data_IF_494845163285
#
_entry.id   IF_494845163285
#
_cell.length_a   1.000
_cell.length_b   1.000
_cell.length_c   1.000
_cell.angle_alpha   90.00
_cell.angle_beta   90.00
_cell.angle_gamma   90.00
#
_symmetry.space_group_name_H-M   'P 1'
#
loop_
_entity.id
_entity.type
_entity.pdbx_description
1 polymer ?
#
# COMPACT_ATOMS: atom_id res chain seq x y z
N UNK A 1 7.79 27.79 10.80
CA UNK A 1 7.12 27.03 11.20
C UNK A 1 5.67 26.56 10.58
N UNK A 2 5.02 28.11 10.75
CA UNK A 2 3.47 28.38 10.28
C UNK A 2 2.74 27.83 8.98
N UNK A 3 4.03 28.16 7.99
CA UNK A 3 4.09 28.30 6.54
C UNK A 3 4.24 26.46 6.25
N UNK A 4 4.73 26.01 7.23
CA UNK A 4 4.88 24.61 6.63
C UNK A 4 3.56 23.82 7.43
N UNK A 5 3.33 24.33 8.61
CA UNK A 5 1.57 23.26 8.84
C UNK A 5 0.36 23.88 7.69
N UNK A 6 0.46 24.75 7.01
CA UNK A 6 -0.40 25.62 6.46
C UNK A 6 -0.50 24.67 4.93
N UNK A 7 0.62 24.55 4.47
CA UNK A 7 1.12 24.10 3.54
C UNK A 7 0.79 22.34 3.37
N UNK A 8 1.07 22.11 4.63
CA UNK A 8 0.86 20.20 5.04
C UNK A 8 -0.96 20.22 5.07
N UNK A 9 -1.57 21.34 5.73
CA UNK A 9 -2.85 21.10 6.18
C UNK A 9 -4.24 21.38 4.64
N UNK A 10 -3.12 22.24 3.48
CA UNK A 10 -3.62 22.26 2.02
C UNK A 10 -3.24 20.96 1.40
N UNK A 11 -2.37 20.33 1.56
CA UNK A 11 -1.63 19.16 1.10
C UNK A 11 -2.52 17.35 0.84
N UNK A 12 -2.26 17.28 2.45
CA UNK A 12 -3.47 16.48 3.13
C UNK A 12 -4.67 16.46 4.04
N UNK A 13 -5.71 15.63 3.20
CA UNK A 13 -6.71 15.54 3.97
C UNK A 13 -7.06 14.92 5.06
N UNK A 14 -6.06 13.98 5.20
CA UNK A 14 -5.82 13.09 6.23
C UNK A 14 -4.40 12.46 6.97
N UNK A 15 -3.97 12.31 8.09
CA UNK A 15 -2.69 11.66 8.20
C UNK A 15 -3.61 10.74 9.33
N UNK A 16 -3.17 9.07 8.79
CA UNK A 16 -3.00 8.35 10.04
C UNK A 16 -2.42 7.80 10.94
N UNK A 17 -2.15 6.74 12.00
CA UNK A 17 -1.61 6.40 12.94
C UNK A 17 -1.11 4.77 12.97
N UNK A 18 -0.09 4.67 13.48
CA UNK A 18 0.29 3.04 13.48
C UNK A 18 -0.59 2.14 13.75
N UNK A 19 -2.13 2.20 13.68
CA UNK A 19 -2.76 1.17 13.99
C UNK A 19 -3.66 1.21 13.06
N UNK A 20 -3.99 2.22 11.99
CA UNK A 20 -4.97 2.33 11.21
C UNK A 20 -4.92 2.62 9.77
N UNK A 21 -5.03 2.07 8.65
CA UNK A 21 -4.78 2.65 7.61
C UNK A 21 -5.27 3.66 7.22
N UNK A 22 -4.68 4.46 5.95
CA UNK A 22 -3.80 5.01 5.49
C UNK A 22 -2.74 5.96 6.17
N UNK A 23 -1.70 5.59 6.07
CA UNK A 23 -0.72 6.70 6.38
C UNK A 23 -1.26 7.91 6.19
N UNK A 24 -1.09 8.31 4.69
CA UNK A 24 -2.37 10.13 4.73
C UNK A 24 -3.16 9.66 3.17
N UNK A 25 -3.95 10.60 3.27
CA UNK A 25 -4.71 11.18 2.12
C UNK A 25 -4.34 12.13 1.06
N UNK A 26 -4.01 12.37 0.08
CA UNK A 26 -3.46 13.75 -0.17
C UNK A 26 -5.09 13.98 -0.78
N UNK A 27 -4.92 15.37 -0.55
CA UNK A 27 -6.46 16.35 -0.54
C UNK A 27 -6.89 15.93 -1.88
N UNK A 28 -8.10 15.71 -1.90
CA UNK A 28 -8.97 15.28 -3.33
C UNK A 28 -8.10 14.44 -4.52
N UNK A 29 -7.55 13.16 -3.70
CA UNK A 29 -7.04 12.42 -4.24
C UNK A 29 -6.30 11.00 -3.66
N UNK A 30 -5.17 10.75 -3.37
CA UNK A 30 -4.70 9.16 -3.31
C UNK A 30 -4.12 9.28 -2.22
N UNK A 31 -4.72 7.10 -1.63
CA UNK A 31 -4.22 7.32 -0.36
C UNK A 31 -3.18 6.91 -0.01
N UNK A 32 -1.90 7.16 0.68
CA UNK A 32 -0.84 6.67 0.62
C UNK A 32 -0.55 5.96 1.99
N UNK A 33 0.13 4.64 1.68
CA UNK A 33 0.75 3.63 2.70
C UNK A 33 1.92 3.70 2.44
N UNK A 34 2.77 4.09 3.80
CA UNK A 34 4.27 3.67 3.46
C UNK A 34 4.73 2.69 4.44
N UNK A 35 6.10 2.76 3.88
CA UNK A 35 6.84 1.24 4.49
C UNK A 35 8.24 1.55 4.22
N UNK A 36 8.72 1.88 5.62
CA UNK A 36 10.84 1.84 5.37
C UNK A 36 10.68 0.40 5.75
N UNK A 37 12.03 -0.35 4.70
CA UNK A 37 12.58 -1.28 4.73
C UNK A 37 14.14 -1.60 4.82
N UNK A 38 14.81 -2.57 5.72
CA UNK A 38 16.04 -2.50 5.71
C UNK A 38 17.08 -3.07 4.46
N UNK A 39 15.89 -4.22 3.76
CA UNK A 39 16.95 -4.37 2.99
C UNK A 39 15.89 -4.83 1.37
N UNK A 40 16.41 -3.87 0.16
CA UNK A 40 15.55 -4.53 -1.15
C UNK A 40 14.65 -5.29 -1.38
N UNK A 41 15.17 -6.49 -0.28
CA UNK A 41 14.57 -8.12 -0.97
C UNK A 41 13.54 -8.60 0.25
N UNK A 42 13.39 -8.07 0.85
CA UNK A 42 12.79 -8.64 2.57
C UNK A 42 11.27 -8.12 1.81
N UNK A 43 10.45 -9.19 2.26
CA UNK A 43 8.95 -8.49 1.94
C UNK A 43 8.08 -7.77 3.08
N UNK A 44 7.47 -6.90 2.77
CA UNK A 44 6.49 -5.68 3.15
C UNK A 44 5.61 -6.80 4.44
N UNK A 45 5.43 -5.91 5.89
CA UNK A 45 4.56 -6.57 6.88
C UNK A 45 3.73 -5.54 6.25
N UNK A 46 2.29 -6.16 6.16
CA UNK A 46 1.14 -5.58 6.21
C UNK A 46 0.32 -5.56 7.28
N UNK A 47 0.62 -5.79 8.72
CA UNK A 47 0.36 -6.22 9.78
C UNK A 47 -1.15 -7.00 10.09
N UNK A 48 -2.63 -6.65 10.24
CA UNK A 48 -3.57 -7.03 10.06
C UNK A 48 -4.48 -6.48 8.39
N UNK A 49 -3.44 -5.57 8.24
CA UNK A 49 -4.64 -4.98 6.93
C UNK A 49 -3.99 -5.57 5.71
N UNK A 50 -4.88 -6.56 5.07
CA UNK A 50 -4.51 -7.26 4.04
C UNK A 50 -4.26 -6.01 2.78
N UNK A 51 -3.34 -6.52 1.80
CA UNK A 51 -3.19 -5.33 0.51
C UNK A 51 -4.23 -5.11 -0.44
N UNK A 52 -3.90 -3.67 -0.65
CA UNK A 52 -5.24 -2.91 -1.04
C UNK A 52 -5.08 -2.02 -2.54
N UNK A 53 -5.53 -3.04 -3.80
CA UNK A 53 -5.42 -2.23 -4.68
C UNK A 53 -6.26 -1.05 -4.68
N UNK A 54 -7.64 -0.57 -4.02
CA UNK A 54 -8.12 0.59 -3.74
C UNK A 54 -8.45 1.00 -2.50
N UNK A 55 -8.28 2.13 -1.92
CA UNK A 55 -9.24 2.59 -0.29
C UNK A 55 -10.33 2.90 -0.33
N UNK A 56 -11.81 1.99 -0.17
CA UNK A 56 -12.67 2.22 0.10
C UNK A 56 -13.58 2.99 1.70
N UNK A 57 -13.98 4.19 1.32
CA UNK A 57 -14.86 5.12 2.30
C UNK A 57 -15.14 4.01 3.78
N UNK A 58 -16.13 2.75 2.95
CA UNK A 58 -17.32 1.98 3.82
C UNK A 58 -16.21 0.77 4.16
N UNK A 59 -14.69 1.18 4.25
CA UNK A 59 -13.94 -0.11 4.86
C UNK A 59 -14.14 0.13 6.16
N UNK A 60 -14.21 -1.67 7.03
CA UNK A 60 -14.22 -1.35 8.20
C UNK A 60 -13.06 -1.42 9.18
N UNK A 61 -12.08 -1.59 8.07
CA UNK A 61 -10.40 -1.12 8.79
C UNK A 61 -9.92 0.14 8.86
N UNK A 62 -10.46 1.43 8.44
CA UNK A 62 -10.46 2.49 8.43
C UNK A 62 -10.92 3.22 9.84
N UNK A 63 -10.46 4.07 10.44
CA UNK A 63 -10.91 5.04 11.55
C UNK A 63 -11.89 5.92 10.56
N UNK A 64 -13.28 6.60 11.56
CA UNK A 64 -13.91 7.66 11.14
C UNK A 64 -13.84 8.51 10.65
N UNK A 65 -12.18 9.40 11.60
CA UNK A 65 -11.76 10.67 11.19
C UNK A 65 -11.58 10.68 9.93
N UNK A 66 -10.74 9.04 9.47
CA UNK A 66 -10.59 9.25 7.45
C UNK A 66 -11.79 8.78 6.75
N UNK A 67 -12.76 8.31 7.27
CA UNK A 67 -13.45 8.45 6.78
C UNK A 67 -14.64 9.58 6.55
N UNK A 68 -14.44 10.46 7.38
CA UNK A 68 -14.76 12.08 6.98
C UNK A 68 -14.05 13.01 6.79
N UNK A 69 -12.80 12.59 5.75
CA UNK A 69 -12.08 13.82 5.82
C UNK A 69 -11.97 14.58 4.96
N UNK A 70 -13.47 13.95 3.91
CA UNK A 70 -13.39 14.75 2.45
C UNK A 70 -15.39 14.18 2.40
N UNK A 71 -15.65 15.29 1.72
CA UNK A 71 -17.30 15.36 1.60
C UNK A 71 -17.63 13.89 0.28
N UNK A 72 -18.59 13.34 0.56
CA UNK A 72 -18.80 12.24 -0.48
C UNK A 72 -17.69 11.58 -1.26
N UNK A 73 -16.18 11.26 -1.26
CA UNK A 73 -15.65 10.26 -1.33
C UNK A 73 -16.26 8.65 -0.74
N UNK A 74 -16.02 7.80 -1.87
CA UNK A 74 -16.54 6.23 -2.13
C UNK A 74 -14.74 5.64 -2.41
N UNK A 75 -14.12 6.08 -3.15
CA UNK A 75 -12.93 4.97 -3.68
C UNK A 75 -11.54 6.00 -3.33
N UNK A 76 -10.55 5.58 -3.31
CA UNK A 76 -9.18 5.83 -3.62
C UNK A 76 -8.13 5.01 -4.10
N UNK A 77 -7.71 5.71 -4.89
CA UNK A 77 -6.26 4.80 -5.87
C UNK A 77 -5.44 4.51 -4.02
N UNK A 78 -5.07 3.66 -4.28
CA UNK A 78 -3.84 3.48 -2.91
C UNK A 78 -2.16 3.44 -3.49
N UNK A 79 -1.36 4.64 -3.35
CA UNK A 79 -0.56 4.48 -3.71
C UNK A 79 0.56 4.02 -2.24
N UNK A 80 1.73 2.72 -2.52
CA UNK A 80 2.41 2.18 -1.69
C UNK A 80 3.87 3.04 -1.99
N UNK A 81 4.39 3.39 -0.85
CA UNK A 81 5.68 4.50 -1.02
C UNK A 81 6.78 3.31 -0.07
N UNK A 82 7.31 2.79 -1.10
CA UNK A 82 8.53 1.81 -0.32
C UNK A 82 10.06 2.32 -0.49
N UNK A 83 10.25 2.55 0.91
CA UNK A 83 12.03 3.09 1.16
C UNK A 83 12.36 2.32 1.96
N UNK A 84 14.08 1.88 1.22
CA UNK A 84 15.15 1.20 1.59
C UNK A 84 16.19 1.85 2.16
N UNK A 85 16.24 1.51 3.22
CA UNK A 85 17.25 2.59 3.86
C UNK A 85 17.88 1.15 5.01
N UNK A 86 19.24 0.77 4.20
CA UNK A 86 20.01 -0.62 4.85
C UNK A 86 19.94 -0.29 6.79
N UNK A 87 20.32 -1.33 6.92
CA UNK A 87 20.64 -1.18 8.54
C UNK A 87 21.71 -0.64 9.22
N UNK A 88 21.69 0.37 9.86
CA UNK A 88 23.02 0.78 10.49
C UNK A 88 23.11 1.89 9.63
N UNK A 89 22.54 2.41 8.71
CA UNK A 89 22.50 3.81 7.65
C UNK A 89 21.32 4.96 7.88
N UNK A 90 21.22 5.47 7.43
CA UNK A 90 20.75 7.13 7.28
C UNK A 90 20.39 7.15 5.42
N UNK A 91 21.11 6.72 5.02
CA UNK A 91 20.83 6.53 3.73
C UNK A 91 19.59 6.11 2.69
N UNK A 92 18.89 6.61 2.23
CA UNK A 92 17.74 6.18 1.27
C UNK A 92 18.39 5.88 0.13
N UNK A 93 18.37 4.39 0.30
CA UNK A 93 19.16 3.63 -1.31
C UNK A 93 18.47 3.73 -2.41
N UNK A 94 16.45 3.07 -1.93
CA UNK A 94 15.42 3.15 -3.11
C UNK A 94 14.24 3.61 -2.96
N UNK A 95 13.65 4.37 -3.75
CA UNK A 95 12.34 4.68 -3.47
C UNK A 95 11.66 4.46 -4.54
N UNK A 96 10.00 3.38 -3.77
CA UNK A 96 9.35 3.06 -5.09
C UNK A 96 7.69 3.63 -4.86
N UNK A 97 7.40 3.98 -5.39
CA UNK A 97 5.97 4.55 -5.67
C UNK A 97 5.22 3.39 -6.39
N UNK A 98 4.59 2.83 -6.36
CA UNK A 98 3.65 1.85 -6.92
C UNK A 98 2.06 1.89 -6.49
N UNK A 99 1.49 1.87 -7.50
CA UNK A 99 -0.17 1.72 -7.51
C UNK A 99 -0.71 0.71 -7.08
N UNK A 100 -1.61 0.31 -5.96
CA UNK A 100 -2.19 -0.63 -5.43
C UNK A 100 -2.80 -1.59 -6.24
N UNK A 101 -3.37 -1.21 -7.47
CA UNK A 101 -3.79 -1.42 -8.66
C UNK A 101 -3.13 -2.37 -9.99
N UNK A 102 -1.83 -1.93 -9.56
CA UNK A 102 -0.74 -2.79 -10.16
C UNK A 102 -0.12 -3.69 -9.48
N UNK A 103 -0.16 -4.02 -8.31
CA UNK A 103 0.66 -4.89 -7.21
C UNK A 103 -0.72 -5.90 -6.40
N UNK A 104 -1.37 -5.41 -6.11
CA UNK A 104 -2.16 -6.16 -5.13
C UNK A 104 -3.77 -6.86 -5.86
N UNK A 105 -3.81 -7.12 -5.38
CA UNK A 105 -5.29 -8.50 -5.92
C UNK A 105 -6.70 -7.60 -5.75
N UNK A 106 -8.00 -7.83 -6.50
CA UNK A 106 -9.06 -7.15 -5.42
C UNK A 106 -8.90 -7.69 -4.33
N UNK A 107 -9.77 -7.13 -3.59
CA UNK A 107 -9.82 -7.31 -1.77
C UNK A 107 -10.80 -8.50 -1.49
N UNK A 108 -11.59 -9.23 -2.51
CA UNK A 108 -12.64 -10.45 -2.10
C UNK A 108 -11.74 -10.94 -2.04
N UNK A 109 -10.66 -11.43 -3.11
CA UNK A 109 -9.31 -12.39 -2.71
C UNK A 109 -8.51 -12.60 -1.36
N UNK A 110 -8.81 -11.32 -0.55
CA UNK A 110 -8.44 -11.67 0.36
C UNK A 110 -9.28 -11.57 1.51
N UNK A 111 -10.80 -10.80 1.39
CA UNK A 111 -11.59 -11.00 2.09
C UNK A 111 -12.26 -12.67 2.08
N UNK A 112 -12.30 -13.24 1.11
CA UNK A 112 -12.10 -14.38 1.39
C UNK A 112 -11.89 -15.55 2.31
N UNK A 113 -10.07 -15.34 2.45
CA UNK A 113 -9.37 -15.60 3.59
C UNK A 113 -9.77 -15.44 4.88
N UNK A 114 -10.22 -14.45 4.79
CA UNK A 114 -10.30 -13.58 6.07
C UNK A 114 -11.37 -14.04 6.24
N UNK A 115 -12.41 -14.34 6.37
CA UNK A 115 -14.05 -14.46 6.60
C UNK A 115 -14.04 -16.24 6.79
N UNK A 116 -12.98 -16.81 5.99
CA UNK A 116 -12.92 -18.17 5.89
C UNK A 116 -12.66 -18.68 7.52
N UNK A 117 -11.48 -18.14 7.78
CA UNK A 117 -10.48 -18.01 9.07
C UNK A 117 -12.16 -17.69 10.25
N UNK A 118 -12.30 -16.82 9.58
CA UNK A 118 -13.32 -16.12 11.04
C UNK A 118 -14.50 -17.16 11.23
N UNK A 119 -15.11 -17.67 10.21
CA UNK A 119 -16.26 -18.60 9.91
C UNK A 119 -15.92 -19.83 10.57
N UNK A 120 -14.79 -20.11 10.44
CA UNK A 120 -14.53 -21.67 10.73
C UNK A 120 -13.85 -21.35 12.78
N UNK A 121 -13.09 -20.20 13.16
CA UNK A 121 -13.14 -20.06 14.52
C UNK A 121 -14.31 -20.23 15.16
N UNK A 122 -15.37 -19.70 14.30
CA UNK A 122 -17.15 -19.96 15.38
C UNK A 122 -17.45 -21.74 14.98
N UNK A 123 -17.09 -22.24 14.38
CA UNK A 123 -17.40 -23.62 14.72
C UNK A 123 -16.79 -24.59 15.92
N UNK A 124 -15.58 -24.00 16.71
CA UNK A 124 -15.65 -24.42 17.52
C UNK A 124 -16.35 -24.41 19.28
N UNK A 125 -16.66 -25.74 19.88
CA UNK A 125 -17.93 -25.77 20.74
C UNK A 125 -17.52 -25.11 22.17
N UNK A 126 -18.60 -24.76 22.77
CA UNK A 126 -17.90 -24.74 24.80
C UNK A 126 -17.23 -23.47 24.74
N UNK A 127 -17.44 -22.42 23.56
CA UNK A 127 -16.83 -21.41 23.83
C UNK A 127 -17.52 -19.92 23.72
N UNK A 128 -17.16 -18.76 24.13
CA UNK A 128 -17.71 -17.64 23.07
C UNK A 128 -17.01 -16.96 22.26
N UNK A 129 -17.76 -16.26 21.28
CA UNK A 129 -17.17 -15.40 20.38
C UNK A 129 -18.15 -13.92 20.22
N UNK A 130 -16.80 -13.46 19.78
CA UNK A 130 -17.03 -11.41 20.19
C UNK A 130 -16.94 -11.20 18.35
N UNK A 131 -17.43 -10.89 17.98
CA UNK A 131 -17.41 -9.74 16.96
C UNK A 131 -16.10 -8.90 17.19
N UNK A 132 -15.32 -8.80 16.06
CA UNK A 132 -14.13 -7.71 16.48
C UNK A 132 -13.54 -7.23 14.50
N UNK A 133 -12.17 -6.80 14.67
CA UNK A 133 -11.55 -6.05 13.42
C UNK A 133 -10.72 -7.44 13.04
N UNK A 134 -10.33 -8.40 14.31
CA UNK A 134 -9.60 -9.21 13.70
C UNK A 134 -10.23 -10.46 13.57
N UNK A 135 -9.14 -11.37 12.89
CA UNK A 135 -9.54 -13.02 12.66
C UNK A 135 -10.12 -13.54 13.28
N UNK A 136 -9.87 -13.94 14.80
CA UNK A 136 -11.20 -14.11 15.83
C UNK A 136 -10.85 -13.72 17.27
N UNK A 137 -11.70 -13.50 17.77
CA UNK A 137 -12.02 -13.55 19.62
C UNK A 137 -12.60 -14.24 19.82
N UNK A 138 -12.62 -15.57 20.57
CA UNK A 138 -12.48 -16.75 21.44
C UNK A 138 -12.66 -16.29 22.88
N UNK A 139 -13.62 -15.91 23.82
CA UNK A 139 -13.67 -15.95 25.11
C UNK A 139 -14.12 -16.66 26.06
N UNK A 140 -13.56 -17.28 27.10
CA UNK A 140 -14.51 -18.41 28.09
C UNK A 140 -13.66 -19.82 27.77
N UNK A 141 -12.59 -19.57 26.83
CA UNK A 141 -11.92 -21.03 26.80
C UNK A 141 -11.33 -21.99 27.39
N UNK A 142 -11.62 -21.78 28.90
CA UNK A 142 -11.30 -22.46 29.92
C UNK A 142 -12.57 -22.78 30.88
N UNK A 143 -12.35 -24.01 31.46
CA UNK A 143 -14.15 -24.14 32.74
C UNK A 143 -14.39 -23.12 33.79
N UNK A 144 -13.49 -22.22 33.85
CA UNK A 144 -13.10 -20.74 34.28
C UNK A 144 -13.65 -20.14 33.76
N UNK A 145 -13.60 -19.91 32.85
CA UNK A 145 -14.10 -18.48 31.78
C UNK A 145 -13.29 -17.41 31.97
N UNK A 146 -11.83 -17.62 32.38
CA UNK A 146 -11.02 -16.25 32.47
C UNK A 146 -9.86 -16.40 31.78
N UNK A 147 -9.85 -17.17 30.52
CA UNK A 147 -8.94 -17.20 29.34
C UNK A 147 -9.64 -16.62 27.99
N UNK A 148 -8.89 -15.72 27.42
CA UNK A 148 -9.38 -15.34 26.25
C UNK A 148 -8.21 -15.63 25.33
N UNK A 149 -8.59 -15.93 23.90
CA UNK A 149 -7.55 -15.80 22.95
C UNK A 149 -7.96 -15.01 21.86
N UNK A 150 -7.08 -14.12 21.25
CA UNK A 150 -6.81 -13.29 20.12
C UNK A 150 -6.42 -13.99 18.95
N UNK A 151 -7.07 -14.14 17.81
CA UNK A 151 -6.37 -14.45 16.49
C UNK A 151 -6.29 -13.10 15.49
N UNK A 152 -5.27 -12.60 15.37
CA UNK A 152 -4.15 -11.97 14.51
C UNK A 152 -3.53 -12.55 13.59
N UNK A 153 -4.05 -12.33 12.26
CA UNK A 153 -3.01 -12.25 10.98
C UNK A 153 -2.12 -11.04 10.81
N UNK A 154 -1.06 -11.81 10.17
CA UNK A 154 0.05 -10.34 9.41
C UNK A 154 -0.08 -11.09 7.93
N UNK A 155 -0.43 -9.67 7.24
CA UNK A 155 -0.35 -10.02 6.02
C UNK A 155 1.17 -9.58 5.58
N UNK A 156 1.82 -10.40 4.88
CA UNK A 156 3.16 -10.15 3.48
C UNK A 156 2.39 -9.40 2.47
N UNK A 157 3.41 -9.13 1.54
CA UNK A 157 3.63 -8.62 0.23
C UNK A 157 4.97 -8.81 -0.11
N UNK A 158 5.12 -9.46 -1.28
CA UNK A 158 6.68 -9.71 -2.16
C UNK A 158 6.65 -8.23 -2.32
N UNK A 159 8.60 -7.78 -1.83
CA UNK A 159 9.00 -6.15 -2.61
C UNK A 159 8.97 -6.03 -3.96
N UNK A 160 8.32 -4.60 -4.22
CA UNK A 160 8.50 -4.16 -5.74
C UNK A 160 9.63 -4.83 -6.26
N UNK A 161 10.74 -4.53 -5.79
CA UNK A 161 11.77 -5.08 -6.29
C UNK A 161 11.91 -6.62 -6.99
N UNK A 162 11.52 -7.21 -6.07
CA UNK A 162 11.24 -8.45 -6.83
C UNK A 162 9.97 -8.80 -7.59
N UNK A 163 9.29 -8.67 -7.34
CA UNK A 163 7.88 -8.59 -8.59
C UNK A 163 7.62 -7.93 -9.58
N UNK A 164 8.73 -6.35 -9.96
CA UNK A 164 8.82 -5.70 -11.24
C UNK A 164 10.21 -5.64 -11.47
N UNK A 165 10.74 -7.39 -11.50
CA UNK A 165 12.30 -7.16 -11.55
C UNK A 165 12.00 -7.52 -13.45
N UNK A 166 11.48 -8.11 -13.83
CA UNK A 166 11.14 -7.99 -15.44
C UNK A 166 10.55 -7.12 -16.49
N UNK A 167 10.15 -5.47 -15.31
CA UNK A 167 10.26 -4.67 -16.07
C UNK A 167 11.40 -3.35 -15.43
N UNK A 168 12.14 -3.74 -14.19
CA UNK A 168 13.38 -3.12 -14.01
C UNK A 168 14.18 -3.46 -13.05
N UNK A 169 15.42 -4.06 -13.44
CA UNK A 169 16.46 -4.45 -12.39
C UNK A 169 17.09 -3.44 -11.46
N UNK A 170 16.58 -3.39 -10.22
CA UNK A 170 17.47 -3.08 -9.27
C UNK A 170 18.65 -2.96 -9.40
N UNK A 171 19.46 -1.39 -9.52
CA UNK A 171 21.23 -1.53 -9.65
C UNK A 171 21.95 -1.30 -8.08
N UNK A 172 22.81 -1.79 -7.61
CA UNK A 172 23.30 -1.94 -6.22
C UNK A 172 24.42 -0.68 -6.05
N UNK A 173 24.95 -0.77 -7.63
CA UNK A 173 25.83 0.40 -7.82
C UNK A 173 25.22 2.09 -7.29
N UNK A 174 24.38 1.64 -7.69
CA UNK A 174 23.63 3.58 -7.77
C UNK A 174 23.30 3.65 -6.12
N UNK A 175 23.48 5.18 -6.27
CA UNK A 175 23.67 5.74 -4.64
C UNK A 175 22.18 5.85 -4.16
N UNK A 176 21.47 6.24 -5.01
CA UNK A 176 20.10 6.58 -5.00
C UNK A 176 19.22 5.86 -5.94
N UNK A 177 18.02 5.17 -5.98
CA UNK A 177 17.19 5.29 -7.15
C UNK A 177 15.65 5.11 -6.88
N UNK A 178 14.59 6.00 -8.01
CA UNK A 178 13.83 6.31 -7.77
C UNK A 178 12.43 5.81 -9.06
N UNK A 179 11.81 4.46 -8.65
CA UNK A 179 10.96 4.05 -9.29
C UNK A 179 9.58 4.05 -8.95
N UNK A 180 9.05 4.44 -10.10
CA UNK A 180 7.60 4.98 -9.92
C UNK A 180 6.40 4.15 -10.77
N UNK A 181 5.65 3.29 -10.53
CA UNK A 181 4.81 2.08 -11.45
C UNK A 181 3.29 2.36 -11.58
N UNK A 182 2.67 2.79 -12.53
CA UNK A 182 0.87 2.72 -12.53
C UNK A 182 0.96 2.46 -13.80
N UNK A 183 -0.65 2.23 -13.57
CA UNK A 183 -1.22 1.90 -14.81
C UNK A 183 -1.32 2.80 -15.62
N UNK A 184 -1.59 3.15 -17.56
CA UNK A 184 -1.31 4.18 -18.23
C UNK A 184 -2.44 5.60 -17.81
N UNK A 185 -3.95 4.94 -17.95
CA UNK A 185 -4.55 5.66 -17.52
C UNK A 185 -4.40 6.73 -15.97
N UNK A 186 -3.95 6.22 -14.92
CA UNK A 186 -3.64 6.82 -13.65
C UNK A 186 -2.38 7.74 -14.34
N UNK A 187 -1.51 7.72 -14.96
CA UNK A 187 -0.75 8.65 -15.73
C UNK A 187 -1.21 9.61 -16.51
N UNK A 188 -2.21 9.11 -17.23
CA UNK A 188 -3.11 9.92 -18.22
C UNK A 188 -3.78 10.84 -17.35
N UNK A 189 -4.58 10.60 -16.47
CA UNK A 189 -5.36 11.04 -15.37
C UNK A 189 -4.53 12.56 -14.74
N UNK A 190 -3.28 12.59 -14.86
CA UNK A 190 -2.32 13.34 -14.21
C UNK A 190 -2.24 14.84 -15.16
N UNK A 191 -1.63 15.85 -14.55
CA UNK A 191 -1.73 17.34 -15.41
C UNK A 191 -1.15 16.84 -16.57
N UNK A 192 -1.50 17.45 -17.80
CA UNK A 192 -0.89 16.76 -19.32
C UNK A 192 0.48 17.95 -18.54
N UNK A 193 0.92 19.36 -18.23
CA UNK A 193 1.78 20.16 -18.36
C UNK A 193 2.74 19.23 -17.51
N UNK A 194 2.69 19.18 -16.22
CA UNK A 194 3.60 17.94 -15.12
C UNK A 194 4.00 16.69 -15.68
N UNK A 195 2.85 16.36 -16.60
CA UNK A 195 3.30 14.87 -17.35
C UNK A 195 4.82 15.85 -18.89
N UNK A 196 4.63 16.89 -19.51
CA UNK A 196 4.85 17.46 -20.09
C UNK A 196 6.55 17.60 -19.98
N UNK A 197 6.36 18.15 -18.67
CA UNK A 197 7.96 18.48 -17.79
C UNK A 197 8.62 17.12 -17.65
N UNK A 198 8.36 16.27 -17.21
CA UNK A 198 8.74 15.12 -16.64
C UNK A 198 9.19 13.99 -18.35
N UNK A 199 8.27 14.10 -19.14
CA UNK A 199 8.69 13.43 -20.39
C UNK A 199 9.44 14.49 -21.67
N UNK A 200 9.79 15.32 -21.21
CA UNK A 200 10.42 16.43 -21.99
C UNK A 200 11.97 16.57 -21.40
N UNK A 201 11.94 15.89 -19.73
CA UNK A 201 13.05 15.96 -19.35
C UNK A 201 14.56 15.87 -19.65
N UNK A 202 15.46 16.49 -20.53
CA UNK A 202 16.54 16.32 -20.98
C UNK A 202 17.61 15.90 -19.86
N UNK A 203 17.58 15.11 -19.10
CA UNK A 203 18.53 14.34 -18.06
C UNK A 203 18.60 12.57 -18.62
N UNK A 204 19.90 12.60 -18.18
CA UNK A 204 20.09 10.53 -18.84
C UNK A 204 20.04 10.11 -17.57
N UNK A 205 19.74 10.58 -16.32
CA UNK A 205 19.02 9.81 -15.28
C UNK A 205 17.29 9.61 -15.38
N UNK A 206 17.12 10.33 -15.82
CA UNK A 206 15.31 10.08 -15.81
C UNK A 206 14.86 9.49 -16.78
N UNK A 207 14.14 8.42 -17.21
CA UNK A 207 13.18 7.40 -18.01
C UNK A 207 11.93 7.43 -17.87
N UNK A 208 10.98 7.79 -19.01
CA UNK A 208 9.56 7.30 -18.53
C UNK A 208 9.57 6.44 -19.58
N UNK A 209 8.99 4.95 -19.40
CA UNK A 209 8.35 4.34 -20.80
C UNK A 209 6.80 4.23 -20.13
N UNK A 210 6.58 3.35 -21.54
CA UNK A 210 5.66 2.47 -21.55
C UNK A 210 5.61 0.57 -21.21
N UNK A 211 4.92 0.18 -20.42
CA UNK A 211 5.55 -1.01 -20.10
C UNK A 211 4.18 -2.21 -19.71
N UNK A 212 4.48 -3.03 -19.38
CA UNK A 212 3.20 -4.23 -19.81
C UNK A 212 3.25 -4.59 -18.21
N UNK A 213 2.44 -4.80 -17.73
CA UNK A 213 2.36 -4.68 -15.97
C UNK A 213 1.58 -6.40 -15.97
N UNK A 214 2.10 -7.30 -15.28
CA UNK A 214 1.23 -8.31 -15.38
C UNK A 214 -0.07 -8.19 -14.08
N UNK A 215 -1.52 -8.31 -14.10
CA UNK A 215 -2.64 -8.55 -13.72
C UNK A 215 -2.20 -8.84 -12.70
N UNK A 216 -2.71 -8.31 -11.27
CA UNK A 216 -2.60 -9.04 -10.40
C UNK A 216 -3.46 -9.69 -9.61
N UNK A 217 -4.86 -9.90 -11.02
CA UNK A 217 -5.66 -10.63 -10.80
C UNK A 217 -5.92 -11.98 -11.40
N UNK A 218 -5.17 -11.80 -12.60
CA UNK A 218 -4.61 -12.65 -14.08
C UNK A 218 -3.58 -12.55 -14.15
N UNK A 219 -2.40 -13.24 -14.17
CA UNK A 219 -1.04 -13.01 -14.44
C UNK A 219 -0.76 -13.02 -15.77
N UNK A 220 -1.53 -14.12 -16.71
CA UNK A 220 -1.76 -14.10 -18.12
C UNK A 220 -1.94 -13.06 -18.92
N UNK A 221 -3.01 -12.29 -17.87
CA UNK A 221 -3.14 -11.01 -18.47
C UNK A 221 -1.96 -9.81 -18.17
N UNK A 222 -1.99 -8.92 -19.29
CA UNK A 222 -0.43 -7.77 -19.43
C UNK A 222 -2.10 -6.34 -18.94
N UNK A 223 -1.35 -5.21 -18.57
CA UNK A 223 -2.29 -3.70 -18.42
C UNK A 223 -0.95 -2.91 -18.97
N UNK A 224 -1.73 -2.47 -19.86
CA UNK A 224 -1.04 -1.01 -20.02
C UNK A 224 -0.82 -0.21 -18.96
N UNK A 225 1.22 -0.10 -18.90
CA UNK A 225 1.17 0.94 -17.59
C UNK A 225 2.35 2.21 -18.16
N UNK A 226 2.97 2.80 -17.11
CA UNK A 226 4.12 4.03 -16.98
C UNK A 226 4.51 3.10 -16.10
N UNK A 227 6.21 3.31 -16.49
CA UNK A 227 7.40 3.42 -15.58
C UNK A 227 8.33 4.69 -15.73
N UNK A 228 8.32 5.19 -14.38
CA UNK A 228 9.23 6.51 -14.48
C UNK A 228 10.21 6.28 -13.56
N UNK A 229 11.75 6.25 -13.96
CA UNK A 229 12.93 5.86 -12.99
C UNK A 229 14.42 7.20 -13.05
N UNK A 230 14.46 7.32 -12.10
CA UNK A 230 14.93 8.55 -11.88
C UNK A 230 16.63 7.09 -11.22
N UNK A 231 18.08 7.74 -11.83
CA UNK A 231 18.97 7.27 -11.04
C UNK A 231 19.97 8.17 -10.41
N UNK A 232 20.19 7.85 -9.30
CA UNK A 232 21.93 8.85 -9.23
C UNK A 232 23.04 7.81 -8.90
N UNK A 233 24.29 8.35 -9.59
CA UNK A 233 25.36 7.95 -9.23
C UNK A 233 26.04 7.79 -7.90
#
# INVERSE_FOLDING_TARGET
EQNRLTTFSQTYSYSGNKNNPPDLILANSDAIEIKKLESHNTAIALNSSYPKAKLFSNSSMITTACRNCEENWTVKDMLYVIGNVPKNTNSLKSLYFVYGDCFCADKGTYEKIKDTISTGIKTIPDVEFTDSKELGKVKKVDPLGITDLRIRGMWHIENPTKIFNYLYSYDETKSFQLICLMKKEKYESMPLADRQIIENLNNPNVSVSDVRIKNPNNPVQVMDGKLLVFRKL
#
